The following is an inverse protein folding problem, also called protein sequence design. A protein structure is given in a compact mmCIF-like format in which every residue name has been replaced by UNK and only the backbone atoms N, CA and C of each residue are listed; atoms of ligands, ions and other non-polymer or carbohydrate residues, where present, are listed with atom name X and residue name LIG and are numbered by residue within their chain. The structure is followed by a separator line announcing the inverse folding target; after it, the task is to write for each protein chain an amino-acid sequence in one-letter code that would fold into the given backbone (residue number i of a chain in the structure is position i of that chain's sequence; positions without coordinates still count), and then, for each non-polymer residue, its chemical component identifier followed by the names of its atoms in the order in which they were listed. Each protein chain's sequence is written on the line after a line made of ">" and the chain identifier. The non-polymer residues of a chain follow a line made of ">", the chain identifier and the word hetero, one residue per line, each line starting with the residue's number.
data_IF_303341194215
#
_entry.id   IF_303341194215
#
_cell.length_a   1.000
_cell.length_b   1.000
_cell.length_c   1.000
_cell.angle_alpha   90.00
_cell.angle_beta   90.00
_cell.angle_gamma   90.00
#
_symmetry.space_group_name_H-M   'P 1'
#
loop_
_entity.id
_entity.type
_entity.pdbx_description
1 polymer ?
#
# COMPACT_ATOMS: atom_id res chain seq x y z
N UNK A 1 2.19 3.28 -3.58
CA UNK A 1 3.01 2.30 -4.67
C UNK A 1 4.30 2.91 -5.08
N UNK A 2 5.37 2.39 -5.94
CA UNK A 2 6.63 2.89 -5.99
C UNK A 2 7.39 2.31 -7.07
N UNK A 3 7.89 2.98 -8.29
CA UNK A 3 8.54 2.92 -9.51
C UNK A 3 9.85 2.40 -9.01
N UNK A 4 10.50 2.58 -8.08
CA UNK A 4 11.71 2.33 -7.32
C UNK A 4 11.77 1.09 -7.21
N UNK A 5 10.35 0.57 -6.49
CA UNK A 5 10.32 -1.03 -5.80
C UNK A 5 11.05 -1.24 -4.43
N UNK A 6 10.42 -2.43 -3.64
CA UNK A 6 11.01 -2.39 -2.75
C UNK A 6 11.27 -3.99 -2.84
N UNK A 7 12.50 -4.02 -2.04
CA UNK A 7 12.81 -5.73 -1.69
C UNK A 7 12.11 -6.16 -0.80
N UNK A 8 11.60 -7.66 -0.56
CA UNK A 8 11.05 -8.60 0.72
C UNK A 8 12.76 -9.24 0.90
N UNK A 9 12.17 -9.23 2.04
CA UNK A 9 13.18 -10.58 2.97
C UNK A 9 13.34 -12.06 2.33
N UNK A 10 12.23 -12.71 1.85
CA UNK A 10 12.51 -13.21 0.63
C UNK A 10 13.31 -13.57 -0.50
N UNK A 11 13.82 -11.92 -0.76
CA UNK A 11 14.80 -11.99 -2.28
C UNK A 11 13.64 -11.37 -3.27
N UNK A 12 12.44 -11.95 -3.03
CA UNK A 12 11.71 -11.32 -4.37
C UNK A 12 11.70 -9.29 -4.29
N UNK A 13 11.54 -8.73 -5.40
CA UNK A 13 11.28 -7.92 -6.14
C UNK A 13 9.66 -6.85 -6.38
N UNK A 14 9.03 -5.93 -5.50
CA UNK A 14 8.09 -5.58 -5.39
C UNK A 14 8.13 -4.10 -6.38
N UNK A 15 7.87 -3.90 -7.40
CA UNK A 15 7.62 -2.33 -8.53
C UNK A 15 6.83 -2.37 -9.23
N UNK A 16 5.98 -1.30 -9.14
CA UNK A 16 4.55 -0.44 -9.65
C UNK A 16 5.38 0.39 -10.85
N UNK A 17 4.56 0.62 -11.51
CA UNK A 17 4.87 1.40 -13.00
C UNK A 17 5.08 2.89 -12.40
N UNK A 18 3.71 2.92 -11.95
CA UNK A 18 3.78 4.25 -11.12
C UNK A 18 3.66 4.65 -9.55
N UNK A 19 3.88 5.88 -9.59
CA UNK A 19 3.72 6.04 -8.15
C UNK A 19 2.86 6.40 -7.53
N UNK A 20 1.84 6.12 -6.46
CA UNK A 20 1.19 6.54 -5.73
C UNK A 20 1.08 6.24 -4.17
N UNK A 21 0.17 7.63 -3.69
CA UNK A 21 0.05 7.66 -2.54
C UNK A 21 -1.17 7.66 -1.86
N UNK A 22 -1.65 7.12 -0.26
CA UNK A 22 -2.73 7.41 0.09
C UNK A 22 -3.22 8.55 1.21
N UNK A 23 -3.89 9.52 1.27
CA UNK A 23 -3.96 10.85 2.71
C UNK A 23 -4.66 10.11 3.81
N UNK A 24 -3.66 10.53 4.66
CA UNK A 24 -4.67 9.86 6.14
C UNK A 24 -4.37 11.10 6.90
N UNK A 25 -5.45 10.73 7.85
CA UNK A 25 -6.08 11.99 9.14
C UNK A 25 -4.20 11.72 10.10
N UNK A 26 -4.49 12.85 11.01
CA UNK A 26 -3.80 12.77 12.11
C UNK A 26 -3.54 12.08 12.95
N UNK A 27 -4.73 10.60 12.97
CA UNK A 27 -4.94 9.38 13.46
C UNK A 27 -4.26 8.16 12.88
N UNK A 28 -3.13 8.46 11.73
CA UNK A 28 -3.10 7.40 10.85
C UNK A 28 -4.43 6.93 9.72
N UNK A 29 -5.56 6.85 9.68
CA UNK A 29 -6.90 6.73 9.17
C UNK A 29 -6.72 7.16 7.91
N UNK A 30 -6.86 6.67 6.63
CA UNK A 30 -7.58 7.01 5.35
C UNK A 30 -8.78 8.16 5.40
N UNK A 31 -8.10 9.28 4.96
CA UNK A 31 -9.64 9.70 4.83
C UNK A 31 -10.19 9.54 3.58
N UNK A 32 -9.99 9.01 2.27
CA UNK A 32 -10.86 8.32 1.39
C UNK A 32 -11.66 6.97 1.57
N UNK A 33 -12.43 6.82 1.25
CA UNK A 33 -13.76 5.50 1.57
C UNK A 33 -13.32 4.20 0.46
N UNK A 34 -12.62 4.69 -0.82
CA UNK A 34 -12.34 3.69 -1.71
C UNK A 34 -10.76 3.90 -2.27
N UNK A 35 -9.71 2.37 -2.79
CA UNK A 35 -8.38 2.10 -2.91
C UNK A 35 -8.44 2.23 -4.41
N UNK A 36 -7.72 2.69 -5.69
CA UNK A 36 -8.14 2.21 -6.19
C UNK A 36 -6.34 1.32 -7.10
N UNK A 37 -6.44 0.25 -7.71
CA UNK A 37 -4.88 -0.72 -7.67
C UNK A 37 -4.58 -1.01 -6.20
N UNK A 38 -3.59 -2.30 -7.20
CA UNK A 38 -3.04 -3.18 -6.18
C UNK A 38 -2.22 -2.11 -4.99
N UNK A 39 -2.06 -2.64 -3.89
CA UNK A 39 -1.41 -2.56 -2.97
C UNK A 39 -0.06 -3.57 -2.03
N UNK A 40 0.61 -3.08 -1.50
CA UNK A 40 2.08 -3.63 -1.02
C UNK A 40 1.57 -4.37 0.46
N UNK A 41 1.51 -5.73 0.65
CA UNK A 41 1.29 -6.46 1.75
C UNK A 41 1.93 -5.50 2.92
N UNK A 42 3.34 -5.13 2.65
CA UNK A 42 3.81 -4.35 3.77
C UNK A 42 3.19 -3.55 4.13
N UNK A 43 2.22 -3.06 3.83
CA UNK A 43 1.24 -1.69 4.87
C UNK A 43 0.74 -3.03 5.84
N UNK A 44 0.24 -3.69 5.84
CA UNK A 44 -0.32 -5.03 6.56
C UNK A 44 0.86 -4.63 8.25
N UNK A 45 1.75 -4.66 8.04
CA UNK A 45 3.07 -4.52 9.74
C UNK A 45 2.77 -3.27 9.72
N UNK A 46 2.67 -2.05 9.24
CA UNK A 46 2.94 -0.70 9.27
C UNK A 46 1.39 -0.03 9.78
N UNK A 47 0.48 -1.24 10.66
CA UNK A 47 -0.82 -0.35 10.98
C UNK A 47 -1.70 -0.28 9.94
N UNK A 48 -1.73 0.19 8.89
CA UNK A 48 -2.33 0.13 7.61
C UNK A 48 -3.63 -0.25 7.26
N UNK A 49 -4.32 -1.24 8.46
CA UNK A 49 -4.98 -2.42 7.86
C UNK A 49 -5.96 -1.66 7.50
N UNK A 50 -6.66 -0.45 7.55
CA UNK A 50 -7.91 0.00 6.66
C UNK A 50 -7.60 -0.21 5.17
N UNK A 51 -6.38 0.30 5.13
CA UNK A 51 -5.85 0.50 3.06
C UNK A 51 -6.34 -1.23 2.68
N UNK A 52 -5.47 -1.57 3.49
CA UNK A 52 -5.17 -3.02 2.76
C UNK A 52 -6.90 -3.64 2.76
N UNK A 53 -7.60 -3.57 3.48
CA UNK A 53 -9.19 -3.78 3.71
C UNK A 53 -9.92 -3.03 2.38
N UNK A 54 -9.39 -1.96 2.09
CA UNK A 54 -10.76 -1.02 1.24
C UNK A 54 -9.79 -1.26 -0.07
N UNK A 55 -8.69 -2.14 -0.34
CA UNK A 55 -8.03 -2.05 -1.60
C UNK A 55 -8.65 -3.49 -2.19
N UNK A 56 -8.87 -3.25 -3.44
CA UNK A 56 -8.99 -4.36 -4.35
C UNK A 56 -7.94 -5.80 -4.18
N UNK A 57 -6.64 -5.69 -4.45
CA UNK A 57 -6.18 -6.59 -4.86
C UNK A 57 -4.49 -6.30 -3.93
N UNK A 58 -4.04 -7.51 -3.39
CA UNK A 58 -2.80 -7.02 -2.53
C UNK A 58 -1.40 -8.05 -2.86
N UNK A 59 -0.43 -7.83 -3.17
CA UNK A 59 1.07 -8.04 -3.94
C UNK A 59 1.32 -7.92 -3.00
#
# INVERSE_FOLDING_TARGET
>A
RTAKGVRRQDGSLVKFDGNAAVLLNGKLEPIGTRIFGPVTRELRTERFMKIVSLAPEVL
#
